data_IF_057316774478
#
_entry.id   IF_057316774478
#
_cell.length_a   1.000
_cell.length_b   1.000
_cell.length_c   1.000
_cell.angle_alpha   90.00
_cell.angle_beta   90.00
_cell.angle_gamma   90.00
#
_symmetry.space_group_name_H-M   'P 1'
#
loop_
_entity.id
_entity.type
_entity.pdbx_description
1 polymer ?
#
# COMPACT_ATOMS: atom_id res chain seq x y z
N UNK A 1 -22.23 1.23 -1.79
CA UNK A 1 -21.12 1.26 -0.63
C UNK A 1 -21.86 -0.08 -0.49
N UNK A 2 -20.23 -0.82 -0.60
CA UNK A 2 -20.02 -2.35 -0.25
C UNK A 2 -19.32 -2.01 1.45
N UNK A 3 -20.38 -2.70 2.30
CA UNK A 3 -19.80 -2.88 3.76
C UNK A 3 -20.10 -4.34 4.43
N UNK A 4 -19.04 -5.04 4.74
CA UNK A 4 -19.49 -6.24 5.68
C UNK A 4 -19.15 -5.75 7.00
N UNK A 5 -19.70 -6.44 7.98
CA UNK A 5 -19.20 -6.48 9.27
C UNK A 5 -17.63 -6.05 9.75
N UNK A 6 -17.80 -5.34 10.82
CA UNK A 6 -16.63 -4.85 10.84
C UNK A 6 -15.82 -6.32 11.89
N UNK A 7 -14.47 -6.53 12.01
CA UNK A 7 -13.59 -7.48 12.88
C UNK A 7 -13.61 -7.27 14.13
N UNK A 8 -14.37 -8.51 14.95
CA UNK A 8 -14.34 -8.80 16.11
C UNK A 8 -13.90 -10.23 16.55
N UNK A 9 -14.64 -10.24 17.88
CA UNK A 9 -14.00 -11.44 18.41
C UNK A 9 -14.25 -12.88 18.19
N UNK A 10 -15.62 -12.90 17.02
CA UNK A 10 -15.90 -13.82 16.88
C UNK A 10 -16.01 -14.30 15.41
N UNK A 11 -16.08 -13.37 14.38
CA UNK A 11 -16.16 -13.01 13.06
C UNK A 11 -15.14 -13.34 11.65
N UNK A 12 -13.77 -13.77 12.78
CA UNK A 12 -12.79 -13.76 11.60
C UNK A 12 -12.48 -14.06 10.56
N UNK A 13 -12.99 -15.40 10.37
CA UNK A 13 -12.80 -16.60 9.46
C UNK A 13 -13.96 -15.44 8.21
N UNK A 14 -15.17 -15.08 8.52
CA UNK A 14 -15.92 -14.43 7.24
C UNK A 14 -15.57 -13.29 7.23
N UNK A 15 -14.81 -12.09 8.02
CA UNK A 15 -14.49 -11.04 7.73
C UNK A 15 -13.11 -11.04 6.79
N UNK A 16 -12.03 -12.02 7.08
CA UNK A 16 -11.08 -12.49 6.17
C UNK A 16 -11.32 -12.43 4.70
N UNK A 17 -12.43 -13.43 4.13
CA UNK A 17 -12.65 -13.73 3.48
C UNK A 17 -13.71 -11.95 2.09
N UNK A 18 -14.57 -11.55 3.34
CA UNK A 18 -14.94 -10.38 2.29
C UNK A 18 -14.17 -9.23 2.60
N UNK A 19 -12.94 -8.96 3.61
CA UNK A 19 -11.72 -8.21 3.27
C UNK A 19 -10.73 -8.87 2.36
N UNK A 20 -10.24 -9.60 2.07
CA UNK A 20 -9.61 -10.18 0.67
C UNK A 20 -10.33 -10.07 -0.58
N UNK A 21 -11.87 -10.15 -0.43
CA UNK A 21 -12.43 -9.83 -1.76
C UNK A 21 -12.82 -8.39 -2.23
N UNK A 22 -12.76 -7.71 -1.13
CA UNK A 22 -12.44 -6.10 -0.95
C UNK A 22 -11.35 -5.43 -1.60
N UNK A 23 -10.09 -6.09 -1.25
CA UNK A 23 -9.05 -6.01 -1.86
C UNK A 23 -8.48 -6.42 -3.17
N UNK A 24 -8.96 -7.43 -3.31
CA UNK A 24 -9.12 -7.84 -4.84
C UNK A 24 -10.09 -7.57 -5.81
N UNK A 25 -10.95 -6.62 -5.76
CA UNK A 25 -11.52 -5.68 -6.46
C UNK A 25 -11.24 -4.55 -6.57
N UNK A 26 -9.89 -4.16 -5.68
CA UNK A 26 -9.39 -3.06 -5.98
C UNK A 26 -7.63 -3.15 -5.92
N UNK A 27 -7.46 -4.28 -6.81
CA UNK A 27 -5.97 -4.83 -7.18
C UNK A 27 -5.14 -4.85 -5.86
N UNK A 28 -5.73 -4.56 -4.75
CA UNK A 28 -4.69 -4.33 -3.69
C UNK A 28 -3.84 -5.47 -2.73
N UNK A 29 -4.93 -6.84 -3.00
CA UNK A 29 -4.79 -7.98 -2.92
C UNK A 29 -3.42 -8.38 -3.21
N UNK A 30 -3.29 -9.15 -4.32
CA UNK A 30 -2.06 -9.93 -5.06
C UNK A 30 -0.89 -8.72 -4.92
N UNK A 31 -0.93 -7.55 -4.98
CA UNK A 31 0.09 -6.79 -5.00
C UNK A 31 0.64 -6.27 -3.61
N UNK A 32 0.02 -6.29 -2.63
CA UNK A 32 0.64 -5.71 -1.07
C UNK A 32 0.49 -6.80 0.01
N UNK A 33 -0.89 -7.18 -0.13
CA UNK A 33 -1.01 -8.38 0.73
C UNK A 33 -0.77 -10.03 0.75
N UNK A 34 -0.73 -10.71 -0.66
CA UNK A 34 -0.38 -11.70 -0.54
C UNK A 34 1.25 -11.95 -1.37
N UNK A 35 1.53 -11.16 -2.13
CA UNK A 35 3.18 -11.02 -2.63
C UNK A 35 4.08 -10.62 -1.75
N UNK A 36 5.10 -10.79 -1.36
CA UNK A 36 6.59 -10.47 -1.22
C UNK A 36 7.09 -9.81 -1.91
N UNK A 37 6.48 -8.66 -2.59
CA UNK A 37 6.81 -7.69 -3.24
C UNK A 37 7.57 -7.10 -2.23
N UNK A 38 8.75 -6.28 -1.63
CA UNK A 38 9.31 -5.78 -0.48
C UNK A 38 8.95 -4.38 -1.43
N UNK A 39 8.74 -3.37 -0.70
CA UNK A 39 8.17 -1.78 -0.87
C UNK A 39 9.72 -1.25 -1.60
N UNK A 40 9.03 -0.94 -3.02
CA UNK A 40 10.36 -0.38 -3.88
C UNK A 40 11.35 0.74 -2.79
N UNK A 41 12.41 0.86 -3.31
CA UNK A 41 13.36 1.69 -2.44
C UNK A 41 13.07 3.18 -2.47
N UNK A 42 13.03 3.84 -1.49
CA UNK A 42 12.43 5.12 -1.87
C UNK A 42 13.43 6.10 -2.55
N UNK A 43 13.38 6.33 -3.93
CA UNK A 43 13.98 7.23 -4.57
C UNK A 43 14.50 8.87 -4.34
N UNK A 44 15.22 9.36 -4.62
CA UNK A 44 16.04 10.77 -4.04
C UNK A 44 14.49 11.29 -4.51
N UNK A 45 14.48 12.41 -3.32
CA UNK A 45 13.56 13.35 -3.32
C UNK A 45 13.92 14.54 -4.19
N UNK A 46 15.02 14.44 -4.06
CA UNK A 46 15.62 15.56 -5.76
C UNK A 46 15.78 14.53 -7.10
N UNK A 47 15.54 15.22 -8.21
CA UNK A 47 16.12 15.27 -9.66
C UNK A 47 17.34 14.99 -9.76
N UNK A 48 18.44 13.92 -10.46
CA UNK A 48 19.28 14.60 -10.79
C UNK A 48 19.38 15.95 -11.89
N UNK A 49 20.52 16.52 -11.33
CA UNK A 49 21.10 17.47 -12.24
C UNK A 49 21.94 17.34 -13.41
N UNK A 50 21.68 17.23 -14.55
CA UNK A 50 22.36 17.97 -15.43
C UNK A 50 22.85 19.38 -15.92
N UNK A 51 24.51 19.67 -15.97
CA UNK A 51 25.36 20.97 -16.24
C UNK A 51 24.23 21.69 -17.37
N UNK A 52 23.23 21.13 -18.63
CA UNK A 52 22.74 22.25 -19.60
C UNK A 52 21.08 21.92 -18.86
N UNK A 53 20.27 22.92 -19.50
CA UNK A 53 18.91 23.32 -18.94
C UNK A 53 18.41 22.37 -20.04
N UNK A 54 18.69 21.05 -20.41
CA UNK A 54 17.91 20.34 -21.40
C UNK A 54 17.56 18.89 -20.48
N UNK A 55 17.40 19.18 -19.42
CA UNK A 55 17.34 18.03 -18.45
C UNK A 55 16.34 17.07 -18.06
N UNK A 56 15.52 16.87 -18.72
CA UNK A 56 14.12 16.40 -18.19
C UNK A 56 14.27 15.16 -19.71
N UNK A 57 14.86 15.13 -20.69
CA UNK A 57 15.15 13.99 -21.35
C UNK A 57 16.40 13.25 -21.02
N UNK A 58 17.37 13.35 -20.26
CA UNK A 58 18.39 12.52 -20.27
C UNK A 58 17.99 11.20 -19.89
N UNK A 59 19.09 9.97 -19.91
CA UNK A 59 19.17 8.55 -19.38
C UNK A 59 18.54 8.51 -17.53
N UNK A 60 19.33 9.26 -17.27
CA UNK A 60 19.11 9.63 -15.62
C UNK A 60 18.27 9.92 -15.22
N UNK A 61 17.23 11.28 -15.45
CA UNK A 61 16.22 12.34 -15.28
C UNK A 61 14.74 11.17 -15.33
N UNK A 62 14.87 10.46 -17.05
CA UNK A 62 14.05 9.12 -16.93
C UNK A 62 13.99 7.91 -16.24
N UNK A 63 15.26 7.85 -15.82
CA UNK A 63 15.10 6.56 -15.02
C UNK A 63 14.85 7.24 -13.93
N UNK A 64 15.40 8.27 -12.84
CA UNK A 64 14.60 8.58 -11.71
C UNK A 64 13.01 8.69 -11.74
N UNK A 65 12.95 9.52 -12.40
CA UNK A 65 11.06 9.76 -12.81
C UNK A 65 10.02 8.57 -13.01
N UNK A 66 10.77 6.98 -13.61
CA UNK A 66 10.11 5.68 -13.34
C UNK A 66 10.00 5.43 -11.71
N UNK A 67 11.36 5.62 -11.26
CA UNK A 67 11.53 4.72 -10.14
C UNK A 67 10.39 5.95 -9.53
N UNK A 68 10.58 7.09 -9.16
CA UNK A 68 9.90 8.21 -8.51
C UNK A 68 7.88 7.52 -8.55
N UNK A 69 7.71 7.53 -9.95
CA UNK A 69 6.07 7.22 -10.25
C UNK A 69 6.49 5.83 -9.21
N UNK A 70 6.68 4.76 -9.90
CA UNK A 70 6.81 3.52 -9.16
C UNK A 70 6.57 3.62 -7.54
N UNK A 71 7.79 3.92 -7.14
CA UNK A 71 7.72 4.33 -5.41
C UNK A 71 5.98 4.49 -5.16
N UNK A 72 5.80 6.29 -5.47
CA UNK A 72 4.31 7.15 -5.28
C UNK A 72 3.14 5.78 -5.37
N UNK A 73 2.88 5.43 -6.77
CA UNK A 73 1.94 4.08 -6.95
C UNK A 73 1.87 3.29 -6.04
N UNK A 74 3.43 2.75 -5.82
CA UNK A 74 3.17 1.85 -4.68
C UNK A 74 2.77 1.98 -3.24
N UNK A 75 3.64 3.38 -2.65
CA UNK A 75 2.72 4.23 -1.26
C UNK A 75 1.44 4.51 -1.65
N UNK A 76 0.68 5.06 -2.38
CA UNK A 76 -0.50 5.28 -2.54
C UNK A 76 -1.31 3.97 -2.37
N UNK A 77 -1.11 2.45 -3.43
CA UNK A 77 -1.73 1.48 -3.20
C UNK A 77 -1.59 1.09 -1.84
N UNK A 78 -0.61 0.81 -1.22
CA UNK A 78 0.04 0.95 -0.02
C UNK A 78 -0.94 1.32 1.45
N UNK A 79 -0.85 2.66 0.77
CA UNK A 79 -1.89 3.63 2.29
C UNK A 79 -3.52 3.14 1.94
N UNK A 80 -4.05 2.65 0.45
CA UNK A 80 -5.34 2.23 0.36
C UNK A 80 -5.49 1.31 0.79
N UNK A 81 -5.12 0.14 1.10
CA UNK A 81 -5.37 -1.01 1.40
C UNK A 81 -4.89 -0.96 2.98
N UNK A 82 -4.22 -0.32 4.11
CA UNK A 82 -3.99 0.10 5.00
C UNK A 82 -5.02 0.73 5.80
N UNK A 83 -5.93 1.57 4.38
CA UNK A 83 -7.24 2.47 5.47
C UNK A 83 -8.43 1.83 4.98
N UNK A 84 -8.17 0.69 4.30
CA UNK A 84 -9.46 -0.25 3.96
C UNK A 84 -9.39 -1.27 5.02
N UNK A 85 -8.03 -1.61 5.92
CA UNK A 85 -8.15 -2.42 6.61
C UNK A 85 -8.63 -2.04 8.18
N UNK A 86 -8.45 -0.81 7.98
CA UNK A 86 -8.32 0.16 9.34
C UNK A 86 -9.79 0.48 9.54
N UNK A 87 -10.21 0.99 8.61
CA UNK A 87 -12.10 0.52 8.21
C UNK A 87 -12.82 -0.61 8.92
N UNK A 88 -12.09 -1.69 8.16
CA UNK A 88 -12.84 -2.57 8.53
C UNK A 88 -12.88 -3.31 9.86
N UNK A 89 -11.99 -2.72 10.44
CA UNK A 89 -12.01 -3.14 12.04
C UNK A 89 -13.06 -2.82 13.48
N UNK A 90 -13.16 -3.20 14.53
CA UNK A 90 -13.66 -2.47 15.48
C UNK A 90 -11.77 -1.37 16.23
N UNK A 91 -12.34 -0.04 16.76
CA UNK A 91 -11.42 0.24 17.48
C UNK A 91 -10.77 -0.17 18.81
N UNK A 92 -11.20 -1.31 19.38
CA UNK A 92 -10.75 -2.36 19.88
C UNK A 92 -9.33 -3.07 19.56
N UNK A 93 -9.55 -3.33 18.10
CA UNK A 93 -8.00 -3.82 17.44
C UNK A 93 -7.24 -2.85 17.35
N UNK A 94 -7.41 -1.67 16.99
CA UNK A 94 -6.54 -0.53 16.58
C UNK A 94 -4.72 -0.71 17.57
N UNK A 95 -4.96 -1.22 18.70
CA UNK A 95 -3.26 -1.28 19.17
C UNK A 95 -2.79 -2.08 18.79
N UNK A 96 -3.29 -3.40 18.13
CA UNK A 96 -2.53 -4.28 17.43
C UNK A 96 -2.02 -4.06 16.00
N UNK A 97 -2.89 -2.99 15.00
CA UNK A 97 -2.28 -3.01 14.02
C UNK A 97 -1.92 -1.28 13.77
N UNK A 98 -1.41 -0.63 14.86
CA UNK A 98 -0.90 0.93 14.74
C UNK A 98 0.45 0.91 14.15
N UNK A 99 1.58 -0.11 14.72
CA UNK A 99 2.54 -0.38 14.65
C UNK A 99 3.16 -0.76 13.16
N UNK A 100 1.61 -1.22 12.67
CA UNK A 100 2.18 -1.47 10.96
C UNK A 100 2.40 -0.54 10.14
N UNK A 101 3.61 -0.74 9.41
CA UNK A 101 4.41 0.34 8.66
C UNK A 101 3.56 -0.28 7.01
N UNK A 102 2.90 -1.10 6.82
CA UNK A 102 2.65 -1.81 5.65
C UNK A 102 1.34 -2.25 5.56
N UNK A 103 0.55 -2.15 4.38
CA UNK A 103 -0.85 -2.75 4.73
C UNK A 103 -0.74 -4.76 4.79
N UNK A 104 0.79 -4.88 4.57
CA UNK A 104 0.91 -6.39 4.76
C UNK A 104 1.36 -6.58 6.27
N UNK A 105 2.07 -5.73 6.67
CA UNK A 105 2.46 -6.15 8.76
C UNK A 105 0.84 -5.64 9.31
N UNK A 106 0.07 -4.69 8.47
CA UNK A 106 -1.24 -4.57 9.16
C UNK A 106 -2.47 -5.84 9.21
N UNK A 107 -2.40 -6.73 7.93
CA UNK A 107 -3.09 -7.97 7.88
C UNK A 107 -2.86 -8.69 8.54
N UNK A 108 -1.08 -9.11 9.00
CA UNK A 108 -0.28 -10.41 9.86
C UNK A 108 -0.73 -10.18 11.03
N UNK A 109 -1.00 -8.71 11.69
CA UNK A 109 -0.86 -8.46 13.43
C UNK A 109 -2.21 -8.72 14.03
#
# INVERSE_FOLDING_TARGET
SWSFPKLNGNNYYAWSENMQAALEARQLWWGFIEYKSPPPSEPSATPPKSEDDMNQYSPEYTLWEKHWEKYNDWVQKDCSAMGLIKGAIESTQWPHIRTATTSKEMWNA
#
